data_IF_473740889706
#
_entry.id   IF_473740889706
#
_cell.length_a   1.000
_cell.length_b   1.000
_cell.length_c   1.000
_cell.angle_alpha   90.00
_cell.angle_beta   90.00
_cell.angle_gamma   90.00
#
_symmetry.space_group_name_H-M   'P 1'
#
loop_
_entity.id
_entity.type
_entity.pdbx_description
1 polymer ?
#
# COMPACT_ATOMS: atom_id res chain seq x y z
N UNK A 1 4.70 -22.41 0.70
CA UNK A 1 4.10 -22.35 2.01
C UNK A 1 4.13 -20.70 2.98
N UNK A 2 4.84 -19.76 2.52
CA UNK A 2 4.82 -18.77 3.51
C UNK A 2 3.81 -17.72 2.82
N UNK A 3 3.38 -17.54 1.40
CA UNK A 3 2.71 -16.94 0.90
C UNK A 3 1.33 -17.00 1.24
N UNK A 4 0.77 -18.16 2.27
CA UNK A 4 -0.16 -18.53 2.85
C UNK A 4 -0.79 -17.81 4.32
N UNK A 5 0.84 -17.10 5.31
CA UNK A 5 0.90 -16.54 6.43
C UNK A 5 -0.34 -14.94 6.35
N UNK A 6 -1.43 -15.12 6.66
CA UNK A 6 -2.74 -14.04 6.61
C UNK A 6 -2.63 -13.55 8.25
N UNK A 7 -1.92 -14.03 8.98
CA UNK A 7 -2.46 -13.95 10.10
C UNK A 7 -4.02 -13.96 10.63
N UNK A 8 -4.29 -13.22 11.15
CA UNK A 8 -6.30 -13.14 11.39
C UNK A 8 -6.88 -12.98 10.05
N UNK A 9 -6.12 -12.95 9.04
CA UNK A 9 -6.98 -12.73 8.10
C UNK A 9 -7.13 -14.47 6.94
N UNK A 10 -6.48 -15.05 7.70
CA UNK A 10 -6.71 -16.41 7.68
C UNK A 10 -5.44 -17.12 6.90
N UNK A 11 -5.37 -18.41 6.15
CA UNK A 11 -4.96 -18.90 6.09
C UNK A 11 -4.97 -19.55 4.36
N UNK A 12 -4.70 -18.78 3.66
CA UNK A 12 -4.89 -18.82 2.20
C UNK A 12 -4.23 -17.90 1.02
N UNK A 13 -3.51 -19.00 -0.41
CA UNK A 13 -2.70 -17.77 -1.36
C UNK A 13 -3.22 -16.69 -0.97
N UNK A 14 -1.91 -15.66 -1.15
CA UNK A 14 -2.13 -14.31 -1.23
C UNK A 14 -2.74 -13.48 -0.07
N UNK A 15 -2.77 -14.54 1.01
CA UNK A 15 -3.22 -13.53 2.45
C UNK A 15 -1.62 -12.77 2.91
N UNK A 16 -0.69 -13.07 2.40
CA UNK A 16 0.70 -12.11 2.46
C UNK A 16 0.05 -10.58 2.66
N UNK A 17 -0.30 -10.73 1.37
CA UNK A 17 -0.33 -9.20 1.01
C UNK A 17 -1.54 -8.40 1.71
N UNK A 18 -1.90 -9.16 2.85
CA UNK A 18 -2.97 -8.10 3.56
C UNK A 18 -2.35 -7.61 4.81
N UNK A 19 -1.44 -8.91 5.29
CA UNK A 19 -0.03 -8.82 6.45
C UNK A 19 0.63 -7.69 6.18
N UNK A 20 1.01 -7.58 4.93
CA UNK A 20 2.29 -6.34 4.35
C UNK A 20 1.03 -4.87 4.53
N UNK A 21 0.00 -4.77 4.07
CA UNK A 21 -0.63 -3.41 3.93
C UNK A 21 -0.93 -3.10 5.36
N UNK A 22 -1.32 -3.99 5.91
CA UNK A 22 -1.16 -3.66 7.75
C UNK A 22 0.19 -3.57 8.42
N UNK A 23 0.54 -4.13 8.48
CA UNK A 23 1.81 -3.34 9.06
C UNK A 23 2.47 -2.31 8.06
N UNK A 24 2.02 -1.95 7.05
CA UNK A 24 1.83 -0.39 6.62
C UNK A 24 1.39 0.59 7.23
N UNK A 25 0.21 0.11 7.30
CA UNK A 25 -0.30 1.06 8.35
C UNK A 25 0.04 1.36 9.62
N UNK A 26 0.24 0.10 10.27
CA UNK A 26 0.86 0.55 11.23
C UNK A 26 2.07 1.39 11.40
N UNK A 27 2.93 1.16 10.61
CA UNK A 27 4.00 2.01 10.76
C UNK A 27 3.92 3.06 10.43
N UNK A 28 2.62 3.83 8.94
CA UNK A 28 2.35 4.53 8.87
C UNK A 28 2.04 5.26 10.66
N UNK A 29 1.34 5.15 11.30
CA UNK A 29 0.63 5.52 12.20
C UNK A 29 1.49 5.66 13.54
N UNK A 30 2.09 4.99 13.83
CA UNK A 30 3.10 4.62 14.98
C UNK A 30 4.48 6.15 14.68
N UNK A 31 4.68 5.99 13.54
CA UNK A 31 5.52 7.41 13.21
C UNK A 31 5.26 8.70 13.13
N UNK A 32 3.45 8.76 12.86
CA UNK A 32 3.08 10.02 12.58
C UNK A 32 3.07 10.40 14.39
N UNK A 33 2.31 9.71 14.53
CA UNK A 33 2.14 9.44 16.49
C UNK A 33 3.19 10.11 17.31
N UNK A 34 4.66 9.59 16.47
CA UNK A 34 5.90 10.04 17.23
C UNK A 34 6.08 11.19 17.19
N UNK A 35 6.02 11.89 15.58
CA UNK A 35 6.83 13.08 15.30
C UNK A 35 5.50 14.29 15.63
N UNK A 36 4.11 14.17 16.24
CA UNK A 36 3.18 14.41 17.05
C UNK A 36 3.05 14.45 18.37
N UNK A 37 4.64 14.02 18.92
CA UNK A 37 4.74 13.59 20.15
C UNK A 37 3.86 13.38 20.97
N UNK A 38 3.24 12.30 20.73
CA UNK A 38 2.01 11.80 21.44
C UNK A 38 2.54 9.92 21.74
N UNK A 39 3.54 9.65 20.58
CA UNK A 39 4.06 8.65 20.89
C UNK A 39 6.00 8.51 21.85
N UNK A 40 6.61 7.57 22.43
CA UNK A 40 7.84 7.91 22.84
C UNK A 40 8.64 6.81 22.48
N UNK A 41 10.02 7.38 21.80
CA UNK A 41 10.65 6.45 20.98
C UNK A 41 10.82 5.17 21.51
N UNK A 42 10.92 4.87 22.84
CA UNK A 42 10.37 3.30 23.21
C UNK A 42 9.73 2.55 22.26
N UNK A 43 8.56 3.16 22.52
CA UNK A 43 7.32 2.52 21.82
C UNK A 43 7.46 2.04 20.82
N UNK A 44 7.55 3.65 19.78
CA UNK A 44 8.20 3.52 18.55
C UNK A 44 9.16 1.94 17.95
N UNK A 45 9.99 2.12 18.78
CA UNK A 45 11.11 0.80 18.79
C UNK A 45 10.66 -0.75 18.78
N UNK A 46 9.95 -0.64 20.21
CA UNK A 46 9.13 -1.77 20.28
C UNK A 46 7.81 -2.69 18.96
N UNK A 47 7.00 -1.49 18.61
CA UNK A 47 6.54 -1.28 17.59
C UNK A 47 7.13 -2.01 16.21
N UNK A 48 8.19 -1.26 15.39
CA UNK A 48 8.71 -1.15 14.76
C UNK A 48 9.20 -2.75 14.67
N UNK A 49 9.89 -2.89 15.81
CA UNK A 49 10.52 -4.60 15.69
C UNK A 49 9.53 -5.07 15.66
N UNK A 50 8.51 -5.55 16.15
CA UNK A 50 7.41 -6.31 16.12
C UNK A 50 6.66 -6.52 14.84
N UNK A 51 7.11 -5.00 13.82
CA UNK A 51 6.70 -5.26 12.44
C UNK A 51 7.54 -5.86 11.29
N UNK A 52 8.83 -5.60 12.25
CA UNK A 52 9.84 -6.09 11.24
C UNK A 52 10.04 -7.84 11.87
N UNK A 53 9.45 -8.20 12.78
CA UNK A 53 9.85 -9.54 12.93
C UNK A 53 8.56 -10.12 12.60
N UNK A 54 7.36 -9.65 12.32
CA UNK A 54 6.35 -10.50 12.09
C UNK A 54 6.24 -10.57 10.22
N UNK A 55 7.25 -9.33 9.76
CA UNK A 55 7.64 -9.34 8.23
C UNK A 55 7.92 -10.75 7.62
N UNK A 56 9.74 -10.63 8.37
CA UNK A 56 10.17 -11.74 8.18
C UNK A 56 9.55 -12.70 8.43
N UNK A 57 8.47 -13.53 9.44
CA UNK A 57 8.06 -14.73 9.49
C UNK A 57 6.87 -14.86 8.36
N UNK A 58 6.33 -14.13 7.85
CA UNK A 58 5.76 -14.00 6.79
C UNK A 58 6.40 -13.58 5.65
N UNK A 59 7.95 -13.79 5.28
CA UNK A 59 8.41 -13.36 4.48
C UNK A 59 7.82 -12.44 3.27
N UNK A 60 8.03 -11.12 4.22
CA UNK A 60 7.26 -10.09 3.09
C UNK A 60 8.45 -9.00 2.64
N UNK A 61 9.27 -9.15 1.69
CA UNK A 61 10.26 -8.87 1.09
C UNK A 61 10.16 -7.47 1.17
N UNK A 62 8.98 -7.05 0.45
CA UNK A 62 8.62 -5.66 -0.18
C UNK A 62 8.16 -4.88 1.27
N UNK A 63 7.68 -5.52 2.36
CA UNK A 63 8.08 -4.84 3.59
C UNK A 63 9.09 -3.27 3.73
N UNK A 64 10.32 -4.50 4.23
CA UNK A 64 10.97 -3.66 3.85
C UNK A 64 11.59 -2.36 3.54
N UNK A 65 10.99 -2.47 2.17
CA UNK A 65 11.18 -1.56 1.44
C UNK A 65 10.06 -0.16 1.65
N UNK A 66 9.30 -0.79 1.76
CA UNK A 66 7.84 0.03 2.26
C UNK A 66 7.93 0.78 3.75
N UNK A 67 8.69 0.09 4.62
CA UNK A 67 9.15 0.54 5.40
C UNK A 67 10.20 1.63 6.04
N UNK A 68 11.14 0.99 5.11
CA UNK A 68 11.87 2.76 4.98
C UNK A 68 11.37 3.56 4.34
N UNK A 69 10.46 4.09 2.96
CA UNK A 69 9.61 4.62 2.26
C UNK A 69 8.90 5.35 2.88
N UNK A 70 8.35 4.59 4.08
CA UNK A 70 7.39 5.71 4.95
C UNK A 70 7.69 6.35 5.94
N UNK A 71 9.04 5.91 6.52
CA UNK A 71 9.82 6.52 7.38
C UNK A 71 10.52 7.69 6.82
N UNK A 72 11.11 7.68 5.64
CA UNK A 72 11.70 9.03 5.01
C UNK A 72 10.93 10.06 4.54
N UNK A 73 9.87 9.72 4.31
CA UNK A 73 8.70 10.64 3.75
C UNK A 73 8.02 11.09 4.55
N UNK A 74 7.95 10.41 5.61
CA UNK A 74 8.17 11.35 7.31
C UNK A 74 8.68 11.80 7.78
N UNK A 75 9.57 11.68 7.67
CA UNK A 75 11.01 12.54 8.16
C UNK A 75 11.17 14.00 7.02
N UNK A 76 11.20 13.76 6.03
CA UNK A 76 11.29 14.90 4.97
C UNK A 76 9.57 15.72 4.69
N UNK A 77 8.92 15.42 5.48
CA UNK A 77 7.17 16.25 5.58
C UNK A 77 7.37 16.69 6.99
N UNK A 78 8.05 16.47 8.25
CA UNK A 78 8.71 16.60 9.42
C UNK A 78 9.58 17.87 9.24
N UNK A 79 9.67 18.74 9.94
CA UNK A 79 10.93 19.60 10.56
C UNK A 79 12.24 18.65 11.29
N UNK A 80 13.16 19.06 10.76
CA UNK A 80 14.49 18.51 11.62
C UNK A 80 14.69 18.70 12.77
N UNK A 81 14.51 17.91 13.87
CA UNK A 81 14.54 18.11 15.10
C UNK A 81 15.40 17.24 16.16
N UNK A 82 15.84 16.76 17.51
CA UNK A 82 16.78 16.07 17.53
C UNK A 82 16.21 15.07 17.78
N UNK A 83 14.53 14.64 17.77
CA UNK A 83 13.93 13.39 18.00
C UNK A 83 14.11 12.75 16.61
N UNK A 84 14.73 13.78 15.47
CA UNK A 84 14.60 12.98 14.12
C UNK A 84 15.76 12.53 13.73
N UNK A 85 17.07 12.71 14.74
CA UNK A 85 18.24 12.12 14.87
C UNK A 85 17.90 10.94 15.14
N UNK A 86 17.53 10.56 16.27
CA UNK A 86 17.00 9.62 17.53
C UNK A 86 16.56 8.51 16.63
N UNK A 87 15.35 8.71 15.47
CA UNK A 87 14.55 8.20 14.51
C UNK A 87 15.51 7.47 13.79
N UNK A 88 16.72 8.71 13.16
CA UNK A 88 18.01 7.81 12.14
C UNK A 88 18.44 6.96 12.67
N UNK A 89 19.27 6.95 13.89
CA UNK A 89 19.81 6.24 14.52
C UNK A 89 19.09 4.77 14.80
N UNK A 90 17.76 4.88 15.76
CA UNK A 90 16.77 3.69 15.91
C UNK A 90 16.34 3.05 14.28
N UNK A 91 16.46 3.42 13.37
CA UNK A 91 16.01 2.50 11.89
C UNK A 91 17.59 2.08 11.31
N UNK A 92 18.93 2.88 11.26
CA UNK A 92 19.71 2.35 11.42
C UNK A 92 20.23 0.88 11.90
N UNK A 93 20.05 0.87 13.51
CA UNK A 93 19.79 -0.20 14.11
C UNK A 93 18.97 -1.43 13.65
N UNK A 94 17.81 -0.59 13.12
CA UNK A 94 16.71 -1.82 12.70
C UNK A 94 17.20 -2.64 11.62
N UNK A 95 17.38 -1.37 10.56
CA UNK A 95 18.01 -2.33 9.40
C UNK A 95 19.10 -2.84 9.55
N UNK A 96 20.09 -2.75 9.93
CA UNK A 96 21.82 -3.54 10.40
C UNK A 96 21.34 -4.77 10.97
N UNK A 97 20.63 -4.59 12.35
CA UNK A 97 19.34 -6.17 12.81
C UNK A 97 18.78 -7.07 12.22
N UNK A 98 17.77 -6.60 11.24
CA UNK A 98 17.15 -7.19 10.00
C UNK A 98 17.98 -7.51 9.17
N UNK A 99 19.32 -7.01 8.66
CA UNK A 99 19.57 -7.28 7.41
C UNK A 99 20.60 -8.26 7.98
N UNK A 100 21.30 -8.61 9.18
CA UNK A 100 22.07 -10.01 9.80
C UNK A 100 20.79 -11.18 9.76
N UNK A 101 19.81 -10.65 10.30
CA UNK A 101 19.19 -11.84 10.44
C UNK A 101 18.40 -12.42 9.12
N UNK A 102 17.80 -11.40 8.34
CA UNK A 102 17.72 -12.26 6.54
C UNK A 102 18.94 -12.97 6.44
N UNK A 103 20.13 -12.73 6.55
CA UNK A 103 21.46 -12.82 6.20
C UNK A 103 21.71 -14.15 6.83
N UNK A 104 21.32 -14.57 7.45
CA UNK A 104 21.20 -16.00 8.64
C UNK A 104 19.97 -16.78 8.20
N UNK A 105 19.04 -16.57 8.76
CA UNK A 105 17.88 -17.32 8.28
C UNK A 105 17.07 -16.94 6.91
N UNK A 106 17.44 -16.63 6.02
CA UNK A 106 16.96 -16.35 4.68
C UNK A 106 18.15 -15.93 3.16
N UNK A 107 19.10 -16.27 3.37
CA UNK A 107 20.07 -15.91 2.43
C UNK A 107 19.80 -15.77 0.48
N UNK A 108 18.56 -16.33 0.63
CA UNK A 108 17.61 -16.80 -0.95
C UNK A 108 17.22 -15.02 -0.81
N UNK A 109 17.01 -14.36 0.05
CA UNK A 109 16.22 -12.73 -0.18
C UNK A 109 17.59 -11.82 -0.13
N UNK A 110 18.95 -12.12 0.45
CA UNK A 110 19.81 -11.07 -0.47
C UNK A 110 20.21 -11.76 -1.64
N UNK A 111 20.32 -12.56 -2.14
CA UNK A 111 20.56 -12.94 -3.83
C UNK A 111 19.33 -12.41 -4.11
N UNK A 112 18.24 -12.56 -4.36
CA UNK A 112 17.48 -11.63 -5.13
C UNK A 112 17.41 -10.02 -4.93
N UNK A 113 18.11 -9.67 -3.92
CA UNK A 113 17.86 -7.95 -3.94
C UNK A 113 19.66 -7.91 -4.53
N UNK A 114 20.81 -8.54 -4.59
CA UNK A 114 21.93 -8.04 -4.75
C UNK A 114 22.79 -8.66 -5.84
N UNK A 115 21.97 -9.74 -6.36
CA UNK A 115 22.32 -10.44 -7.80
C UNK A 115 21.35 -9.95 -9.03
N UNK A 116 21.88 -9.17 -9.66
CA UNK A 116 20.96 -8.31 -10.84
C UNK A 116 20.37 -9.34 -11.88
N UNK A 117 21.03 -10.58 -12.17
CA UNK A 117 20.01 -11.52 -13.27
C UNK A 117 19.53 -12.10 -12.49
N UNK A 118 19.27 -12.57 -11.15
CA UNK A 118 17.91 -12.80 -10.08
C UNK A 118 16.80 -11.66 -10.21
N UNK A 119 17.35 -10.23 -10.22
CA UNK A 119 16.71 -9.17 -10.21
C UNK A 119 15.91 -9.10 -11.36
N UNK A 120 16.59 -9.22 -12.28
CA UNK A 120 16.10 -9.22 -13.81
C UNK A 120 14.98 -10.34 -14.03
N UNK A 121 15.51 -11.25 -13.65
CA UNK A 121 14.49 -12.39 -13.92
C UNK A 121 13.16 -11.96 -12.77
N UNK A 122 12.84 -11.87 -11.81
CA UNK A 122 11.69 -11.50 -11.02
C UNK A 122 11.62 -10.55 -11.48
N UNK A 123 11.62 -9.58 -12.21
CA UNK A 123 11.63 -7.91 -12.75
C UNK A 123 10.50 -8.06 -13.81
N UNK A 124 11.37 -8.67 -14.79
CA UNK A 124 10.97 -8.57 -16.09
C UNK A 124 11.35 -10.11 -17.09
N UNK A 125 11.84 -11.19 -15.79
CA UNK A 125 11.88 -12.17 -16.61
C UNK A 125 10.38 -12.89 -17.02
N UNK A 126 10.36 -14.04 -17.69
CA UNK A 126 9.30 -14.60 -18.85
C UNK A 126 8.33 -15.43 -17.97
N UNK A 127 7.70 -15.13 -16.85
CA UNK A 127 7.46 -15.19 -15.18
C UNK A 127 7.74 -16.24 -14.25
N UNK A 128 7.23 -16.48 -13.77
CA UNK A 128 7.56 -17.32 -12.19
C UNK A 128 7.40 -18.36 -12.34
N UNK A 129 6.42 -19.36 -12.79
CA UNK A 129 6.09 -20.25 -13.56
C UNK A 129 6.47 -21.29 -14.78
N UNK A 130 7.02 -22.51 -15.13
CA UNK A 130 6.96 -22.83 -16.75
C UNK A 130 5.52 -22.74 -17.61
N UNK A 131 4.70 -21.94 -16.66
CA UNK A 131 3.03 -22.04 -17.44
C UNK A 131 2.99 -20.76 -18.21
N UNK A 132 4.07 -19.97 -18.35
CA UNK A 132 3.96 -18.95 -19.17
C UNK A 132 3.30 -17.74 -18.33
N UNK A 133 3.11 -17.65 -17.06
CA UNK A 133 2.39 -16.68 -16.39
C UNK A 133 3.00 -15.29 -16.29
N UNK A 134 2.57 -14.08 -15.89
CA UNK A 134 2.76 -12.72 -16.06
C UNK A 134 4.10 -12.21 -15.18
N UNK A 135 4.94 -11.06 -15.66
CA UNK A 135 5.86 -11.01 -14.37
C UNK A 135 5.25 -9.59 -14.06
N UNK A 136 5.51 -8.87 -12.91
CA UNK A 136 5.17 -7.70 -12.38
C UNK A 136 5.37 -6.19 -12.88
N UNK A 137 6.79 -6.24 -14.14
CA UNK A 137 6.83 -5.24 -14.48
C UNK A 137 6.28 -5.22 -16.54
N UNK A 138 6.08 -6.32 -16.63
CA UNK A 138 5.80 -6.88 -18.26
C UNK A 138 4.09 -6.97 -18.26
N UNK A 139 3.86 -7.36 -17.17
CA UNK A 139 2.15 -7.68 -17.09
C UNK A 139 1.56 -7.33 -18.10
N UNK A 140 1.26 -5.52 -17.90
CA UNK A 140 0.25 -4.49 -18.69
C UNK A 140 0.98 -4.99 -20.23
N UNK A 141 1.84 -4.58 -20.59
CA UNK A 141 2.56 -4.85 -21.95
C UNK A 141 2.42 -6.09 -22.72
N UNK A 142 2.24 -6.94 -21.79
CA UNK A 142 2.19 -8.44 -22.40
C UNK A 142 0.68 -8.70 -22.59
N UNK A 143 -0.32 -7.97 -21.88
CA UNK A 143 -1.82 -8.38 -21.86
C UNK A 143 -2.20 -7.51 -22.69
N UNK A 144 -1.86 -6.02 -23.35
CA UNK A 144 -2.00 -5.43 -24.80
C UNK A 144 -1.70 -6.19 -25.71
N UNK A 145 -0.43 -6.67 -25.76
CA UNK A 145 0.15 -7.55 -27.07
C UNK A 145 -0.58 -8.48 -27.27
N UNK A 146 -1.37 -9.20 -26.21
CA UNK A 146 -1.91 -11.02 -26.45
C UNK A 146 -3.45 -10.65 -26.51
N UNK A 147 -4.30 -9.59 -26.03
CA UNK A 147 -5.42 -9.00 -26.31
C UNK A 147 -6.00 -7.82 -26.67
N UNK A 148 -5.05 -6.71 -26.27
CA UNK A 148 -5.48 -5.35 -27.01
C UNK A 148 -5.06 -5.21 -28.51
N UNK A 149 -4.12 -5.63 -28.77
CA UNK A 149 -3.38 -5.13 -30.19
C UNK A 149 -4.64 -5.07 -31.02
N UNK A 150 -4.31 -3.45 -31.96
CA UNK A 150 -5.58 -3.82 -32.40
C UNK A 150 -7.06 -2.97 -32.36
N UNK A 151 -7.34 -3.17 -31.27
CA UNK A 151 -8.61 -3.20 -30.25
C UNK A 151 -8.29 -1.63 -29.34
N UNK A 152 -8.53 -0.34 -29.85
CA UNK A 152 -8.65 0.97 -29.16
C UNK A 152 -9.56 1.03 -27.75
N UNK A 153 -10.61 0.68 -28.28
CA UNK A 153 -12.15 0.63 -27.73
C UNK A 153 -11.55 -0.37 -25.99
N UNK A 154 -11.30 -1.66 -25.95
CA UNK A 154 -10.71 -2.58 -24.61
C UNK A 154 -9.53 -2.50 -24.41
N UNK A 155 -8.42 -1.58 -25.05
CA UNK A 155 -7.74 -1.28 -24.73
C UNK A 155 -7.89 -0.19 -23.30
N UNK A 156 -8.16 1.05 -24.02
CA UNK A 156 -8.65 1.68 -23.46
C UNK A 156 -9.93 1.60 -21.83
N UNK A 157 -10.81 1.06 -22.11
CA UNK A 157 -11.84 0.22 -20.85
C UNK A 157 -11.77 -0.95 -20.59
N UNK A 158 -11.05 -1.79 -21.24
CA UNK A 158 -10.94 -2.90 -20.95
C UNK A 158 -12.20 -3.90 -21.26
N UNK A 159 -12.65 -5.23 -20.97
CA UNK A 159 -13.26 -6.26 -21.09
C UNK A 159 -14.30 -5.85 -20.00
N UNK A 160 -14.54 -5.07 -19.45
CA UNK A 160 -15.37 -4.64 -18.14
C UNK A 160 -15.77 -5.48 -16.54
N UNK A 161 -15.86 -4.64 -15.98
CA UNK A 161 -15.89 -5.56 -14.30
C UNK A 161 -16.50 -6.40 -14.71
N UNK A 162 -15.75 -7.56 -13.59
CA UNK A 162 -16.03 -8.40 -13.49
C UNK A 162 -15.95 -9.76 -14.29
N UNK A 163 -15.66 -9.05 -16.06
CA UNK A 163 -15.54 -10.26 -16.84
C UNK A 163 -14.13 -11.09 -17.05
N UNK A 164 -13.40 -10.70 -15.98
CA UNK A 164 -11.77 -11.28 -15.50
C UNK A 164 -11.83 -11.95 -14.44
N UNK A 165 -12.66 -12.18 -14.04
CA UNK A 165 -12.42 -12.25 -12.30
C UNK A 165 -13.53 -14.00 -12.61
N UNK A 166 -12.79 -14.15 -10.98
CA UNK A 166 -13.17 -16.01 -10.26
C UNK A 166 -14.27 -15.89 -9.92
N UNK A 167 -15.11 -16.53 -9.49
CA UNK A 167 -16.37 -16.92 -8.95
C UNK A 167 -16.30 -18.03 -8.61
N UNK A 168 -16.75 -18.34 -6.87
CA UNK A 168 -17.40 -19.84 -6.58
C UNK A 168 -18.03 -20.28 -6.87
N UNK A 169 -18.86 -19.40 -7.87
CA UNK A 169 -20.37 -20.32 -8.76
C UNK A 169 -19.68 -20.35 -10.03
N UNK A 170 -19.91 -21.63 -10.44
CA UNK A 170 -19.11 -21.72 -11.77
C UNK A 170 -20.22 -21.68 -13.26
N UNK A 171 -21.56 -21.13 -12.66
CA UNK A 171 -21.95 -20.56 -13.70
C UNK A 171 -21.66 -18.60 -13.82
N UNK A 172 -21.32 -18.16 -12.91
CA UNK A 172 -20.85 -16.46 -13.06
C UNK A 172 -19.46 -16.58 -13.23
N UNK A 173 -18.79 -17.63 -13.29
CA UNK A 173 -17.43 -17.58 -13.34
C UNK A 173 -17.12 -17.07 -15.02
N UNK A 174 -15.91 -16.17 -15.50
CA UNK A 174 -16.46 -15.75 -17.07
C UNK A 174 -15.30 -16.65 -18.26
N UNK A 175 -15.84 -16.88 -18.78
CA UNK A 175 -15.18 -17.79 -19.60
C UNK A 175 -13.38 -17.55 -20.23
N UNK A 176 -13.28 -16.16 -20.14
CA UNK A 176 -11.92 -15.24 -20.43
C UNK A 176 -10.98 -16.51 -18.71
N UNK A 177 -11.74 -15.99 -17.58
CA UNK A 177 -10.99 -16.48 -16.38
C UNK A 177 -10.35 -18.00 -16.38
N UNK A 178 -11.51 -18.93 -16.89
CA UNK A 178 -11.25 -20.26 -17.23
C UNK A 178 -10.49 -20.36 -18.58
N UNK A 179 -10.07 -19.27 -19.06
CA UNK A 179 -9.13 -19.95 -20.64
C UNK A 179 -7.73 -19.61 -20.00
N UNK A 180 -7.50 -18.13 -19.72
CA UNK A 180 -6.47 -17.60 -19.19
C UNK A 180 -5.89 -17.46 -17.77
N UNK A 181 -6.50 -18.06 -16.46
CA UNK A 181 -5.79 -18.25 -15.09
C UNK A 181 -4.53 -18.44 -15.38
N UNK A 182 -4.12 -19.06 -15.93
CA UNK A 182 -2.49 -19.88 -16.24
C UNK A 182 -1.78 -18.81 -16.09
N UNK A 183 -2.19 -17.41 -16.86
CA UNK A 183 -1.23 -16.58 -16.62
C UNK A 183 -1.40 -15.65 -15.61
N UNK A 184 -2.03 -15.96 -14.39
CA UNK A 184 -2.19 -15.68 -12.74
C UNK A 184 -2.26 -14.08 -13.11
N UNK A 185 -2.61 -13.34 -13.83
CA UNK A 185 -2.68 -11.57 -14.50
C UNK A 185 -3.50 -11.10 -12.51
N UNK A 186 -4.12 -12.34 -11.82
CA UNK A 186 -4.97 -11.40 -10.95
C UNK A 186 -3.85 -11.48 -9.27
N UNK A 187 -2.86 -11.82 -9.61
CA UNK A 187 -1.73 -11.92 -8.40
C UNK A 187 -1.44 -10.30 -8.67
N UNK A 188 -1.41 -9.23 -9.16
CA UNK A 188 -1.37 -8.11 -9.63
C UNK A 188 -2.64 -7.38 -9.42
N UNK A 189 -2.70 -6.14 -8.90
CA UNK A 189 -3.69 -5.47 -9.33
C UNK A 189 -3.53 -4.66 -10.55
N UNK A 190 -2.66 -3.96 -11.09
CA UNK A 190 -2.44 -3.30 -12.38
C UNK A 190 -2.60 -4.29 -13.40
N UNK A 191 -2.70 -5.66 -13.36
CA UNK A 191 -2.94 -6.48 -14.67
C UNK A 191 -3.99 -6.39 -14.30
N UNK A 192 -4.75 -7.34 -13.30
CA UNK A 192 -6.10 -7.27 -12.77
C UNK A 192 -7.51 -6.04 -13.37
N UNK A 193 -6.89 -4.36 -13.26
CA UNK A 193 -7.38 -3.26 -13.47
C UNK A 193 -7.04 -3.01 -14.55
N UNK A 194 -6.15 -3.35 -15.40
CA UNK A 194 -5.68 -2.91 -16.91
C UNK A 194 -6.67 -4.23 -17.82
N UNK A 195 -6.82 -5.57 -17.71
CA UNK A 195 -7.84 -6.41 -18.25
C UNK A 195 -9.14 -6.00 -17.63
N UNK A 196 -9.93 -5.63 -16.91
CA UNK A 196 -11.48 -5.09 -16.49
C UNK A 196 -11.79 -3.84 -17.15
N UNK A 197 -10.38 -2.90 -17.09
CA UNK A 197 -11.13 -1.46 -17.09
C UNK A 197 -10.48 -0.54 -17.97
N UNK A 198 -9.23 -1.22 -18.98
CA UNK A 198 -8.01 -0.80 -19.99
C UNK A 198 -7.17 0.60 -18.92
N UNK A 199 -6.22 1.39 -19.67
CA UNK A 199 -6.23 1.87 -19.46
C UNK A 199 -6.97 3.33 -18.73
N UNK A 200 -7.94 3.42 -19.29
CA UNK A 200 -8.62 4.70 -18.50
C UNK A 200 -8.69 4.35 -16.66
N UNK A 201 -9.06 3.18 -16.60
CA UNK A 201 -9.33 2.45 -14.98
C UNK A 201 -7.74 2.71 -14.68
N UNK A 202 -6.78 2.47 -14.72
CA UNK A 202 -4.98 2.56 -14.37
C UNK A 202 -5.05 4.03 -13.65
N UNK A 203 -5.23 4.68 -14.75
CA UNK A 203 -5.38 5.98 -14.94
C UNK A 203 -5.73 6.88 -13.58
N UNK A 204 -7.17 6.06 -13.75
CA UNK A 204 -8.26 6.92 -12.42
C UNK A 204 -7.83 5.94 -11.32
N UNK A 205 -7.14 5.10 -10.77
CA UNK A 205 -6.77 4.32 -9.63
C UNK A 205 -5.46 5.57 -9.35
N UNK A 206 -4.72 5.61 -10.25
CA UNK A 206 -3.24 6.08 -9.38
C UNK A 206 -3.67 7.80 -9.17
N UNK A 207 -4.87 8.47 -9.99
CA UNK A 207 -5.09 9.83 -10.30
C UNK A 207 -5.66 9.58 -8.74
N UNK A 208 -6.37 8.93 -7.95
CA UNK A 208 -7.13 9.05 -7.40
C UNK A 208 -5.90 9.13 -5.90
N UNK A 209 -4.87 8.06 -6.00
CA UNK A 209 -3.97 8.43 -4.92
C UNK A 209 -3.20 9.66 -4.38
N UNK A 210 -2.75 9.90 -5.84
CA UNK A 210 -1.90 11.33 -6.51
C UNK A 210 -3.35 12.44 -5.82
N UNK A 211 -4.55 12.50 -5.98
CA UNK A 211 -5.45 13.64 -5.59
C UNK A 211 -5.30 13.81 -4.06
N UNK A 212 -4.94 12.83 -3.44
CA UNK A 212 -5.39 12.89 -2.03
C UNK A 212 -3.66 13.14 -1.45
N UNK A 213 -2.78 12.72 -2.09
CA UNK A 213 -1.18 13.47 -1.83
C UNK A 213 -1.32 14.77 -2.01
N UNK A 214 -1.63 15.54 -3.36
CA UNK A 214 -1.75 17.12 -3.51
C UNK A 214 -2.66 17.78 -2.78
N UNK A 215 -3.91 17.11 -2.37
CA UNK A 215 -4.59 17.78 -1.32
C UNK A 215 -4.12 17.79 0.01
N UNK A 216 -3.31 16.88 0.45
CA UNK A 216 -2.27 17.09 1.97
C UNK A 216 -0.80 17.79 1.40
N UNK A 217 -0.59 17.91 0.45
CA UNK A 217 0.42 18.66 0.63
C UNK A 217 0.10 20.38 0.30
N UNK A 218 -1.35 20.59 -0.20
CA UNK A 218 -1.54 22.24 -0.01
C UNK A 218 -1.98 22.00 0.97
N UNK A 219 -2.52 21.79 2.21
CA UNK A 219 -2.74 21.76 3.39
C UNK A 219 -1.30 22.00 4.57
N UNK A 220 -0.03 21.76 3.92
CA UNK A 220 1.05 21.75 4.37
C UNK A 220 1.34 23.20 4.92
N UNK A 221 1.11 24.03 4.38
CA UNK A 221 0.83 25.49 5.05
C UNK A 221 0.21 26.22 5.71
N UNK A 222 -1.25 25.19 6.17
CA UNK A 222 -2.18 26.23 6.69
C UNK A 222 -2.19 25.06 8.01
N UNK A 223 -2.30 23.73 8.50
CA UNK A 223 -2.27 23.39 9.46
C UNK A 223 -2.04 22.03 9.54
N UNK A 224 -1.15 21.54 10.15
CA UNK A 224 -0.34 20.01 10.40
C UNK A 224 -1.70 18.82 11.14
N UNK A 225 -2.18 18.19 10.65
CA UNK A 225 -2.84 17.17 11.07
C UNK A 225 -1.77 15.94 11.40
N UNK A 226 -1.98 15.13 12.31
CA UNK A 226 -1.21 13.67 11.98
C UNK A 226 -1.40 13.15 11.59
N UNK A 227 -3.01 12.83 11.22
CA UNK A 227 -3.75 12.06 10.11
C UNK A 227 -3.28 12.27 8.52
N UNK A 228 -2.95 13.34 7.97
CA UNK A 228 -2.52 14.01 6.78
C UNK A 228 -0.86 13.17 6.94
N UNK A 229 -0.15 13.21 8.03
CA UNK A 229 1.38 12.85 7.67
C UNK A 229 1.12 10.84 7.56
N UNK A 230 0.48 10.73 8.28
CA UNK A 230 0.07 9.12 8.31
C UNK A 230 -0.56 8.47 7.12
N UNK A 231 -1.14 9.21 6.10
CA UNK A 231 -1.69 9.21 4.61
C UNK A 231 -0.59 9.23 4.09
N UNK A 232 -0.18 10.23 3.78
CA UNK A 232 0.87 11.13 3.30
C UNK A 232 2.16 9.78 2.95
N UNK A 233 2.28 9.33 3.97
CA UNK A 233 3.83 8.52 4.35
C UNK A 233 3.10 6.94 3.61
N UNK A 234 1.55 6.69 3.81
CA UNK A 234 1.53 5.39 2.64
C UNK A 234 0.51 5.21 1.98
N UNK A 235 0.27 6.66 1.05
CA UNK A 235 0.50 6.99 -0.14
C UNK A 235 1.46 5.84 -1.32
N UNK A 236 2.33 5.98 -1.38
CA UNK A 236 3.50 5.54 -1.74
C UNK A 236 3.70 3.76 -1.54
N UNK A 237 3.14 3.62 -0.68
CA UNK A 237 2.95 1.94 -0.58
C UNK A 237 2.02 1.19 -1.60
N UNK A 238 0.93 2.14 -1.29
CA UNK A 238 -0.74 1.78 -2.13
C UNK A 238 0.16 1.42 -3.93
N UNK A 239 0.74 2.57 -4.46
CA UNK A 239 1.31 2.92 -5.60
C UNK A 239 2.19 1.36 -5.88
N UNK A 240 3.46 1.21 -5.04
CA UNK A 240 3.86 -0.18 -5.06
C UNK A 240 2.83 -0.92 -5.41
N UNK A 241 2.23 -1.65 -3.76
CA UNK A 241 1.28 -2.26 -4.10
C UNK A 241 0.34 -2.71 -5.24
N UNK A 242 -0.09 -1.39 -6.09
CA UNK A 242 -0.43 -1.61 -7.14
C UNK A 242 0.01 -2.70 -8.46
N UNK A 243 1.53 -2.73 -8.28
CA UNK A 243 2.41 -3.24 -9.32
C UNK A 243 2.73 -5.04 -8.63
N UNK A 244 2.84 -5.13 -7.24
CA UNK A 244 3.27 -5.36 -6.27
C UNK A 244 2.83 -7.05 -5.91
N UNK A 245 1.74 -6.58 -5.86
CA UNK A 245 0.76 -7.42 -5.24
C UNK A 245 -0.77 -7.18 -5.58
N UNK A 246 -2.11 -7.81 -5.07
CA UNK A 246 -3.25 -7.73 -5.35
C UNK A 246 -3.91 -7.27 -4.40
N UNK A 247 -3.11 -6.03 -3.37
CA UNK A 247 -4.54 -5.63 -2.30
C UNK A 247 -5.26 -4.63 -2.24
N UNK A 248 -5.30 -4.25 -3.72
CA UNK A 248 -6.26 -3.02 -4.27
C UNK A 248 -7.73 -3.67 -4.57
N UNK A 249 -7.68 -4.87 -5.25
CA UNK A 249 -8.68 -5.92 -5.70
C UNK A 249 -9.23 -6.46 -4.55
N UNK A 250 -8.52 -6.59 -3.19
CA UNK A 250 -9.50 -7.69 -2.53
C UNK A 250 -9.89 -6.65 -1.24
N UNK A 251 -10.26 -7.19 -0.30
CA UNK A 251 -10.41 -7.07 1.12
C UNK A 251 -9.67 -5.60 1.53
N UNK A 252 -8.53 -6.24 1.34
CA UNK A 252 -7.83 -4.65 1.80
C UNK A 252 -7.98 -3.39 1.69
N UNK A 253 -8.50 -3.66 0.26
CA UNK A 253 -8.96 -1.96 -0.42
C UNK A 253 -9.96 -1.11 0.55
N UNK A 254 -10.69 -1.49 1.24
CA UNK A 254 -11.48 -1.57 2.43
C UNK A 254 -10.55 -0.35 3.05
N UNK A 255 -9.61 -1.07 3.89
CA UNK A 255 -8.88 -0.80 4.96
C UNK A 255 -7.89 0.77 4.71
N UNK A 256 -7.65 0.11 3.09
CA UNK A 256 -6.74 1.34 2.38
C UNK A 256 -7.70 2.60 2.25
N UNK A 257 -8.81 2.61 1.67
CA UNK A 257 -9.71 3.29 1.97
C UNK A 257 -10.11 4.49 2.88
N UNK A 258 -10.29 3.47 4.06
CA UNK A 258 -10.73 3.80 5.31
C UNK A 258 -9.66 4.91 5.59
N UNK A 259 -8.36 4.09 5.32
CA UNK A 259 -7.13 4.74 5.80
C UNK A 259 -7.14 6.58 5.05
N UNK A 260 -7.16 6.27 3.81
CA UNK A 260 -7.58 7.33 2.58
C UNK A 260 -8.14 8.67 3.52
N UNK A 261 -9.52 8.14 3.90
CA UNK A 261 -10.30 8.71 4.48
C UNK A 261 -10.27 9.90 5.56
N UNK A 262 -8.91 9.24 6.39
CA UNK A 262 -8.72 9.95 8.11
C UNK A 262 -8.68 11.71 7.71
N UNK A 263 -7.59 11.73 6.58
CA UNK A 263 -7.57 13.26 6.76
C UNK A 263 -9.22 14.68 6.26
N UNK A 264 -9.70 13.99 5.65
CA UNK A 264 -10.79 14.52 5.25
C UNK A 264 -11.87 14.31 6.59
N UNK A 265 -12.07 13.27 6.89
CA UNK A 265 -12.97 12.84 8.47
C UNK A 265 -12.51 13.84 9.86
N UNK A 266 -11.11 13.92 9.55
CA UNK A 266 -10.64 14.63 10.69
C UNK A 266 -10.88 16.15 10.62
N UNK A 267 -10.52 16.64 9.26
CA UNK A 267 -11.15 18.38 9.18
C UNK A 267 -12.27 17.97 9.39
N UNK A 268 -13.40 17.27 8.66
CA UNK A 268 -15.10 17.31 9.07
C UNK A 268 -15.32 17.90 10.64
N UNK A 269 -14.64 16.82 11.88
CA UNK A 269 -14.76 17.43 13.05
C UNK A 269 -14.26 18.36 13.52
N UNK A 270 -13.23 19.09 12.93
CA UNK A 270 -13.02 20.68 13.19
C UNK A 270 -13.76 21.64 13.05
N UNK A 271 -14.22 21.39 12.12
CA UNK A 271 -14.95 22.51 11.12
C UNK A 271 -16.81 22.06 12.32
N UNK A 272 -17.24 21.23 12.60
CA UNK A 272 -18.90 20.97 13.53
C UNK A 272 -17.89 21.31 15.28
N UNK A 273 -16.69 21.12 15.48
CA UNK A 273 -16.39 21.63 16.98
C UNK A 273 -16.21 23.07 17.22
N UNK A 274 -15.74 23.83 15.97
CA UNK A 274 -15.46 25.23 15.86
C UNK A 274 -16.96 25.86 15.93
N UNK A 275 -17.86 24.83 14.60
CA UNK A 275 -19.77 25.94 14.51
C UNK A 275 -20.08 25.24 15.66
N UNK A 276 -19.62 24.15 16.55
CA UNK A 276 -20.68 24.24 17.75
C UNK A 276 -20.59 25.58 18.80
N UNK A 277 -19.37 25.58 19.46
CA UNK A 277 -18.35 26.34 20.10
C UNK A 277 -19.11 28.24 19.51
N UNK A 278 -18.82 28.08 18.40
CA UNK A 278 -19.59 29.47 17.97
C UNK A 278 -21.21 29.70 17.69
N UNK A 279 -21.87 28.93 17.68
CA UNK A 279 -23.37 28.40 18.19
C UNK A 279 -23.43 28.88 19.94
N UNK A 280 -22.65 27.97 20.52
CA UNK A 280 -23.19 28.02 21.76
C UNK A 280 -22.80 29.63 22.54
N UNK A 281 -21.33 30.28 22.00
CA UNK A 281 -21.03 31.36 22.35
C UNK A 281 -22.17 32.90 21.55
N UNK A 282 -23.13 32.95 20.94
CA UNK A 282 -24.09 33.18 20.02
C UNK A 282 -25.00 33.05 20.80
N UNK A 283 -25.41 32.03 21.87
CA UNK A 283 -26.32 31.56 22.74
C UNK A 283 -26.69 32.14 24.08
N UNK A 284 -25.29 32.22 24.24
CA UNK A 284 -24.64 32.73 25.64
C UNK A 284 -24.77 34.12 26.07
N UNK A 285 -24.60 34.83 24.68
CA UNK A 285 -24.66 36.26 24.71
C UNK A 285 -26.14 37.27 24.27
N UNK A 286 -27.28 36.46 23.64
CA UNK A 286 -28.40 36.40 23.13
C UNK A 286 -29.01 36.42 24.88
N UNK A 287 -28.75 35.44 25.78
CA UNK A 287 -29.42 35.17 26.98
C UNK A 287 -28.65 36.50 27.87
N UNK A 288 -27.80 36.62 27.77
CA UNK A 288 -27.35 37.97 28.93
C UNK A 288 -28.09 39.36 28.87
N UNK A 289 -28.89 39.57 27.71
CA UNK A 289 -30.30 40.68 27.19
C UNK A 289 -31.75 40.36 27.63
#
# INVERSE_FOLDING_TARGET
RDDFLGGFFGVASGCNAYVCVTLCIITAIVMAEFNSSEMTLGKVFIYCVACMYVATVCELKIYFLEFVLIVVIQLLYTKPSKKTIGICIAIGLILVIGFNFIKRYNPAILRILLDNDTMEYYLSGNGYTNSGDLNRLTAVQKLYSMFFRGDRVHSLFGFGLGSCDYSNFSFLQSAFYKKYEYLHYRWFSHSWVYLEQGSVGLILLISFFVSIAVYIIGKRKQNRNTYDLMVFSFLPTCLIGLIYNNALEMETAYIIALMCALPFIAQKQVIYKVSSETFQKIQDMMGKV
#
